data_IF_626483406786
#
_entry.id   IF_626483406786
#
_cell.length_a   1.000
_cell.length_b   1.000
_cell.length_c   1.000
_cell.angle_alpha   90.00
_cell.angle_beta   90.00
_cell.angle_gamma   90.00
#
_symmetry.space_group_name_H-M   'P 1'
#
loop_
_entity.id
_entity.type
_entity.pdbx_description
1 polymer ?
#
# COMPACT_ATOMS: atom_id res chain seq x y z
N UNK A 1 -12.80 54.45 -20.42
CA UNK A 1 -12.35 53.29 -21.04
C UNK A 1 -13.24 52.00 -20.56
N UNK A 2 -14.10 51.49 -21.78
CA UNK A 2 -15.26 50.93 -21.31
C UNK A 2 -14.69 49.49 -21.41
N UNK A 3 -15.49 48.36 -20.75
CA UNK A 3 -15.09 46.95 -20.98
C UNK A 3 -16.45 46.16 -21.63
N UNK A 4 -16.04 45.53 -22.48
CA UNK A 4 -17.37 44.23 -23.09
C UNK A 4 -18.12 44.35 -22.17
N UNK A 5 -19.36 43.55 -22.52
CA UNK A 5 -20.54 43.31 -22.02
C UNK A 5 -20.60 41.95 -22.24
N UNK A 6 -21.18 40.90 -20.96
CA UNK A 6 -20.66 40.00 -21.35
C UNK A 6 -21.36 38.91 -22.28
N UNK A 7 -22.49 38.99 -23.66
CA UNK A 7 -22.35 38.71 -24.62
C UNK A 7 -22.15 38.77 -25.49
N UNK A 8 -21.76 39.89 -25.58
CA UNK A 8 -20.76 40.52 -26.77
C UNK A 8 -19.34 39.40 -26.74
N UNK A 9 -18.90 39.12 -25.67
CA UNK A 9 -17.77 38.33 -25.58
C UNK A 9 -17.44 37.09 -25.92
N UNK A 10 -18.85 36.31 -25.68
CA UNK A 10 -19.02 34.98 -26.26
C UNK A 10 -19.11 34.94 -28.35
N UNK A 11 -19.95 35.78 -28.20
CA UNK A 11 -20.57 36.21 -29.64
C UNK A 11 -19.26 36.63 -30.74
N UNK A 12 -17.87 37.14 -30.00
CA UNK A 12 -17.05 38.02 -31.09
C UNK A 12 -16.21 36.70 -30.58
N UNK A 13 -15.15 35.97 -30.04
CA UNK A 13 -14.60 35.18 -29.81
C UNK A 13 -14.79 33.98 -30.44
N UNK A 14 -16.37 33.36 -30.51
CA UNK A 14 -16.91 31.83 -31.33
C UNK A 14 -16.61 32.27 -32.66
N UNK A 15 -17.34 33.62 -33.31
CA UNK A 15 -16.99 34.17 -34.74
C UNK A 15 -15.85 34.15 -35.09
N UNK A 16 -14.72 34.49 -33.98
CA UNK A 16 -12.88 34.84 -34.05
C UNK A 16 -12.45 33.58 -34.47
N UNK A 17 -12.90 32.30 -33.84
CA UNK A 17 -12.17 31.17 -33.77
C UNK A 17 -12.75 29.89 -34.58
N UNK A 18 -14.62 29.67 -34.44
CA UNK A 18 -15.33 28.94 -35.32
C UNK A 18 -15.64 29.39 -36.55
N UNK A 19 -15.57 30.53 -36.97
CA UNK A 19 -16.40 31.50 -38.19
C UNK A 19 -17.69 31.60 -37.93
N UNK A 20 -18.36 32.19 -39.03
CA UNK A 20 -19.56 32.67 -39.22
C UNK A 20 -21.19 31.55 -38.84
N UNK A 21 -20.26 30.28 -38.45
CA UNK A 21 -21.41 29.11 -38.23
C UNK A 21 -20.86 28.15 -37.29
N UNK A 22 -21.85 27.81 -36.69
CA UNK A 22 -21.88 26.65 -35.49
C UNK A 22 -22.35 25.59 -35.73
N UNK A 23 -21.73 24.10 -35.31
CA UNK A 23 -22.91 22.90 -35.43
C UNK A 23 -23.53 22.95 -34.38
N UNK A 24 -23.37 23.34 -33.06
CA UNK A 24 -23.31 22.89 -31.83
C UNK A 24 -23.22 24.16 -30.81
N UNK A 25 -23.24 24.48 -30.05
CA UNK A 25 -23.18 25.43 -29.15
C UNK A 25 -23.57 25.20 -27.51
N UNK A 26 -23.19 24.99 -26.51
CA UNK A 26 -23.55 24.47 -25.01
C UNK A 26 -23.16 25.50 -24.17
N UNK A 27 -24.05 25.37 -22.80
CA UNK A 27 -23.99 25.70 -21.79
C UNK A 27 -25.19 24.95 -20.71
N UNK A 28 -24.38 25.86 -19.70
CA UNK A 28 -25.74 25.52 -18.64
C UNK A 28 -27.72 26.26 -18.87
N UNK A 29 -28.48 25.83 -18.55
CA UNK A 29 -29.84 25.64 -18.56
C UNK A 29 -30.26 27.42 -18.50
N UNK A 30 -29.15 28.03 -17.34
CA UNK A 30 -29.88 29.48 -17.25
C UNK A 30 -28.84 30.01 -18.25
N UNK A 31 -27.79 29.55 -18.66
CA UNK A 31 -27.32 30.75 -20.07
C UNK A 31 -28.66 30.56 -21.18
N UNK A 32 -29.41 29.56 -21.55
CA UNK A 32 -30.45 29.64 -22.19
C UNK A 32 -31.52 31.07 -22.20
N UNK A 33 -31.59 32.15 -21.45
CA UNK A 33 -31.67 33.18 -21.44
C UNK A 33 -31.18 33.97 -20.32
N UNK A 34 -30.26 35.10 -20.66
CA UNK A 34 -30.80 35.94 -21.51
C UNK A 34 -29.57 35.43 -22.34
N UNK A 35 -28.59 34.86 -21.71
CA UNK A 35 -27.32 34.71 -22.13
C UNK A 35 -26.96 34.32 -24.02
N UNK A 36 -27.32 33.08 -24.01
CA UNK A 36 -27.37 32.31 -25.52
C UNK A 36 -28.48 32.93 -26.30
N UNK A 37 -29.83 33.52 -26.33
CA UNK A 37 -30.75 34.25 -27.04
C UNK A 37 -30.22 35.41 -27.05
N UNK A 38 -29.50 36.25 -26.35
CA UNK A 38 -28.15 37.75 -26.63
C UNK A 38 -27.44 37.40 -27.83
N UNK A 39 -26.69 35.90 -27.59
CA UNK A 39 -25.60 35.85 -28.74
C UNK A 39 -26.35 35.88 -29.58
N UNK A 40 -27.35 34.46 -30.35
CA UNK A 40 -27.91 34.43 -31.13
C UNK A 40 -28.08 35.88 -32.43
N UNK A 41 -28.86 36.72 -31.09
CA UNK A 41 -29.11 37.90 -32.01
C UNK A 41 -27.93 39.24 -32.25
N UNK A 42 -27.20 39.24 -31.44
CA UNK A 42 -26.03 39.66 -32.02
C UNK A 42 -25.16 38.98 -32.77
N UNK A 43 -25.04 37.55 -33.27
CA UNK A 43 -24.33 36.81 -34.43
C UNK A 43 -25.26 37.10 -35.81
N UNK A 44 -26.38 36.72 -35.40
CA UNK A 44 -27.15 36.53 -36.45
C UNK A 44 -27.09 38.20 -37.24
N UNK A 45 -27.29 39.46 -36.38
CA UNK A 45 -27.30 40.18 -36.76
C UNK A 45 -26.10 41.30 -37.37
N UNK A 46 -24.59 40.39 -37.11
CA UNK A 46 -23.81 41.04 -37.78
C UNK A 46 -23.69 40.23 -38.76
N UNK A 47 -24.17 38.76 -38.76
CA UNK A 47 -24.04 37.80 -40.21
C UNK A 47 -25.28 38.57 -41.56
N UNK A 48 -25.85 39.48 -40.78
CA UNK A 48 -27.15 40.00 -41.80
C UNK A 48 -26.62 41.10 -42.24
N UNK A 49 -25.26 41.94 -42.01
CA UNK A 49 -24.70 42.76 -42.03
C UNK A 49 -24.04 43.10 -43.63
N UNK A 50 -24.72 44.24 -44.32
CA UNK A 50 -24.27 44.17 -46.34
C UNK A 50 -23.38 44.19 -46.68
N UNK A 51 -22.33 44.23 -45.79
CA UNK A 51 -20.80 43.57 -46.16
C UNK A 51 -20.28 41.73 -45.65
N UNK A 52 -21.25 41.37 -45.53
CA UNK A 52 -21.11 40.13 -44.74
C UNK A 52 -21.73 39.30 -45.60
N UNK A 53 -20.83 38.01 -46.05
CA UNK A 53 -21.75 36.99 -47.65
C UNK A 53 -21.51 35.52 -46.50
N UNK A 54 -22.61 35.78 -44.55
CA UNK A 54 -22.14 35.25 -44.34
C UNK A 54 -23.71 34.25 -44.04
N UNK A 55 -23.50 33.09 -43.70
CA UNK A 55 -24.82 32.58 -43.40
C UNK A 55 -25.68 33.04 -42.12
N UNK A 56 -27.03 33.10 -42.51
CA UNK A 56 -27.83 33.63 -41.51
C UNK A 56 -27.79 32.92 -40.24
N UNK A 57 -27.88 32.01 -40.58
CA UNK A 57 -28.09 30.86 -39.25
C UNK A 57 -26.82 30.35 -38.79
N UNK A 58 -26.79 31.59 -37.57
CA UNK A 58 -25.54 31.38 -36.97
C UNK A 58 -25.49 29.60 -35.89
N UNK A 59 -26.37 29.29 -35.57
CA UNK A 59 -25.91 27.32 -34.68
C UNK A 59 -27.40 27.13 -35.45
N UNK A 60 -27.47 25.91 -35.58
CA UNK A 60 -27.91 24.57 -35.93
C UNK A 60 -28.51 24.02 -33.99
N UNK A 61 -27.56 23.73 -33.41
CA UNK A 61 -28.16 23.15 -32.25
C UNK A 61 -27.35 23.87 -30.83
N UNK A 62 -28.82 23.88 -29.73
CA UNK A 62 -28.29 24.56 -28.80
C UNK A 62 -28.26 23.34 -27.63
N UNK A 63 -27.44 23.05 -26.95
CA UNK A 63 -27.09 21.86 -25.62
C UNK A 63 -27.45 22.03 -24.46
N UNK A 64 -28.19 21.91 -23.84
CA UNK A 64 -28.29 22.98 -22.34
C UNK A 64 -28.18 22.03 -21.62
N UNK A 65 -27.21 21.92 -20.03
CA UNK A 65 -26.80 20.92 -19.47
C UNK A 65 -28.37 21.33 -18.22
N UNK A 66 -28.14 20.21 -17.66
CA UNK A 66 -28.81 20.70 -16.18
C UNK A 66 -28.51 21.18 -14.80
N UNK A 67 -29.71 21.59 -14.16
CA UNK A 67 -28.73 22.35 -12.83
C UNK A 67 -28.05 21.16 -11.73
N UNK A 68 -27.51 21.51 -10.94
CA UNK A 68 -27.10 21.10 -9.58
C UNK A 68 -27.67 21.19 -8.87
N UNK A 69 -28.38 20.95 -7.79
CA UNK A 69 -28.61 20.54 -5.82
C UNK A 69 -28.50 20.36 -4.95
N UNK A 70 -28.42 20.50 -4.17
CA UNK A 70 -27.74 20.18 -3.20
C UNK A 70 -28.99 20.38 -1.70
N UNK A 71 -29.25 19.71 -1.56
CA UNK A 71 -30.41 19.63 0.03
C UNK A 71 -31.91 20.12 -0.70
N UNK A 72 -32.33 20.01 -2.19
CA UNK A 72 -33.00 20.87 -2.36
C UNK A 72 -32.89 21.89 -3.06
N UNK A 73 -31.85 22.94 -2.98
CA UNK A 73 -31.93 23.85 -3.52
C UNK A 73 -30.65 24.20 -4.48
N UNK A 74 -30.87 24.59 -5.36
CA UNK A 74 -29.77 25.31 -6.71
C UNK A 74 -28.66 25.21 -6.10
N UNK A 75 -27.28 24.47 -6.48
CA UNK A 75 -26.56 25.16 -5.36
C UNK A 75 -25.90 26.17 -6.42
N UNK A 76 -25.30 27.35 -5.45
CA UNK A 76 -24.85 28.48 -6.02
C UNK A 76 -24.02 29.58 -5.11
N UNK A 77 -23.15 30.15 -5.61
CA UNK A 77 -21.89 30.73 -4.83
C UNK A 77 -23.00 31.41 -3.99
N UNK A 78 -23.80 32.40 -4.46
CA UNK A 78 -24.71 33.75 -3.86
C UNK A 78 -25.55 32.62 -2.55
N UNK A 79 -25.97 31.77 -2.53
CA UNK A 79 -26.31 30.81 -1.53
C UNK A 79 -25.56 30.31 -0.12
N UNK A 80 -24.13 30.59 -1.42
CA UNK A 80 -23.09 29.60 -0.42
C UNK A 80 -23.68 27.93 0.17
N UNK A 81 -24.19 26.99 -0.91
CA UNK A 81 -25.11 26.30 -1.00
C UNK A 81 -24.08 25.29 -1.85
N UNK A 82 -22.73 25.09 -1.78
CA UNK A 82 -21.94 24.68 -2.90
C UNK A 82 -20.68 23.69 -2.14
N UNK A 83 -20.37 22.78 -2.83
CA UNK A 83 -19.16 22.33 -2.21
C UNK A 83 -17.99 22.15 -3.58
N UNK A 84 -16.86 22.59 -3.47
CA UNK A 84 -15.46 23.08 -4.64
C UNK A 84 -15.40 21.19 -4.71
N UNK A 85 -14.64 21.16 -6.35
CA UNK A 85 -13.77 20.09 -6.49
C UNK A 85 -12.95 20.04 -5.88
N UNK A 86 -12.34 20.99 -5.06
CA UNK A 86 -11.23 20.69 -3.98
C UNK A 86 -11.77 20.32 -2.84
N UNK A 87 -12.94 20.67 -1.92
CA UNK A 87 -13.37 20.10 -0.70
C UNK A 87 -13.87 18.59 -0.74
N UNK A 88 -14.66 18.45 -1.97
CA UNK A 88 -15.23 17.01 -2.48
C UNK A 88 -13.87 15.72 -2.86
N UNK A 89 -12.46 16.26 -3.44
CA UNK A 89 -12.09 15.34 -3.59
C UNK A 89 -11.07 15.66 -1.85
N UNK A 90 -11.29 16.40 -1.20
CA UNK A 90 -10.08 16.42 0.37
C UNK A 90 -10.85 15.27 1.32
N UNK A 91 -12.09 15.39 0.94
CA UNK A 91 -13.30 14.55 1.43
C UNK A 91 -13.18 13.13 1.43
N UNK A 92 -12.23 12.71 1.04
CA UNK A 92 -11.29 11.48 0.25
C UNK A 92 -12.21 10.91 -1.02
N UNK A 93 -13.01 11.47 -1.25
CA UNK A 93 -13.38 11.02 -3.14
C UNK A 93 -12.74 11.14 -3.97
N UNK A 94 -12.67 10.40 -5.01
CA UNK A 94 -12.04 10.30 -6.39
C UNK A 94 -12.73 11.66 -7.43
N UNK A 95 -11.88 11.99 -8.23
CA UNK A 95 -12.98 12.53 -9.58
C UNK A 95 -13.76 11.50 -10.42
N UNK A 96 -13.67 10.44 -10.18
CA UNK A 96 -14.66 9.03 -10.61
C UNK A 96 -15.54 9.02 -10.13
N UNK A 97 -15.51 9.06 -9.02
CA UNK A 97 -16.55 8.72 -8.40
C UNK A 97 -18.11 10.47 -8.58
N UNK A 98 -17.61 11.30 -8.95
CA UNK A 98 -17.95 12.44 -9.18
C UNK A 98 -18.65 12.35 -10.48
N UNK A 99 -17.82 11.84 -11.42
CA UNK A 99 -17.84 10.94 -12.89
C UNK A 99 -19.19 10.29 -12.86
N UNK A 100 -18.66 9.27 -12.36
CA UNK A 100 -20.10 8.21 -12.25
C UNK A 100 -20.95 8.78 -11.61
N UNK A 101 -21.36 9.30 -10.77
CA UNK A 101 -22.20 10.28 -10.44
C UNK A 101 -23.17 10.85 -11.77
N UNK A 102 -22.51 11.94 -12.68
CA UNK A 102 -22.94 12.57 -13.73
C UNK A 102 -23.58 11.63 -14.66
N UNK A 103 -22.55 10.45 -14.58
CA UNK A 103 -23.06 9.52 -15.71
C UNK A 103 -24.50 8.64 -15.57
N UNK A 104 -25.03 8.55 -14.03
CA UNK A 104 -26.02 8.36 -13.66
C UNK A 104 -27.48 8.72 -14.08
N UNK A 105 -27.21 10.30 -14.67
CA UNK A 105 -28.10 11.34 -14.90
C UNK A 105 -28.29 12.03 -16.53
N UNK A 106 -29.19 11.67 -17.20
CA UNK A 106 -29.17 12.15 -18.88
C UNK A 106 -28.64 13.96 -18.38
N UNK A 107 -28.15 14.60 -19.06
CA UNK A 107 -27.13 15.95 -19.02
C UNK A 107 -27.75 16.85 -19.14
N UNK A 108 -28.88 17.04 -19.67
CA UNK A 108 -30.23 17.28 -19.48
C UNK A 108 -31.31 17.58 -18.42
N UNK A 109 -30.77 16.80 -17.74
CA UNK A 109 -31.73 16.61 -16.23
C UNK A 109 -31.46 17.31 -15.24
N UNK A 110 -32.27 17.84 -14.05
CA UNK A 110 -31.35 18.35 -13.04
C UNK A 110 -30.64 17.28 -12.13
N UNK A 111 -29.35 17.66 -11.43
CA UNK A 111 -28.76 15.80 -10.65
C UNK A 111 -28.87 16.56 -9.30
N UNK A 112 -28.90 15.99 -8.40
CA UNK A 112 -28.78 16.01 -6.87
C UNK A 112 -28.12 15.78 -6.08
N UNK A 113 -26.96 16.36 -5.97
CA UNK A 113 -25.96 15.69 -5.47
C UNK A 113 -26.43 15.46 -3.57
N UNK A 114 -26.23 14.41 -3.58
CA UNK A 114 -26.01 14.00 -1.69
C UNK A 114 -25.15 12.62 -1.24
N UNK A 115 -24.75 12.76 -0.47
CA UNK A 115 -23.43 11.37 0.14
C UNK A 115 -24.10 10.10 -0.47
N UNK A 116 -25.68 9.90 -0.46
CA UNK A 116 -26.11 8.80 -1.07
C UNK A 116 -25.94 8.28 -2.24
N UNK A 117 -25.84 9.68 -3.37
CA UNK A 117 -25.06 9.26 -4.33
C UNK A 117 -23.68 8.75 -4.62
N UNK A 118 -22.99 9.42 -4.00
CA UNK A 118 -21.81 8.87 -3.50
C UNK A 118 -21.59 7.46 -3.07
N UNK A 119 -22.17 7.39 -2.35
CA UNK A 119 -22.12 5.36 -1.99
C UNK A 119 -23.12 4.83 -3.26
N UNK A 120 -23.92 5.27 -4.43
CA UNK A 120 -24.23 4.77 -5.11
C UNK A 120 -22.83 4.34 -6.24
N UNK A 121 -22.62 5.76 -6.43
CA UNK A 121 -20.91 5.15 -7.41
C UNK A 121 -20.26 4.43 -6.93
N UNK A 122 -20.00 4.43 -5.31
CA UNK A 122 -18.92 3.31 -4.87
C UNK A 122 -19.27 2.03 -4.91
N UNK A 123 -20.64 2.13 -5.25
CA UNK A 123 -20.81 0.31 -5.44
C UNK A 123 -20.78 0.07 -6.27
N UNK A 124 -20.99 0.81 -7.73
CA UNK A 124 -20.33 0.71 -9.27
C UNK A 124 -18.88 0.70 -9.13
N UNK A 125 -18.27 1.34 -8.35
CA UNK A 125 -17.02 1.40 -8.34
C UNK A 125 -16.54 -0.52 -7.89
N UNK A 126 -17.47 -0.85 -6.69
CA UNK A 126 -16.85 -1.82 -6.13
C UNK A 126 -17.44 -3.03 -7.33
N UNK A 127 -17.84 -2.56 -7.94
CA UNK A 127 -18.59 -4.10 -8.98
C UNK A 127 -18.10 -4.30 -9.95
N UNK A 128 -17.20 -2.98 -10.83
CA UNK A 128 -16.06 -2.91 -11.56
C UNK A 128 -15.05 -3.74 -10.86
N UNK A 129 -14.40 -3.33 -9.64
CA UNK A 129 -13.45 -3.66 -9.38
C UNK A 129 -13.67 -5.26 -9.08
N UNK A 130 -14.66 -5.65 -8.56
CA UNK A 130 -14.93 -7.09 -8.34
C UNK A 130 -15.01 -8.31 -9.50
N UNK A 131 -15.08 -7.28 -11.04
CA UNK A 131 -15.15 -7.99 -11.96
C UNK A 131 -13.59 -8.02 -12.58
N UNK A 132 -12.99 -7.19 -12.44
CA UNK A 132 -11.52 -7.35 -12.90
C UNK A 132 -10.91 -8.38 -12.07
N UNK A 133 -10.92 -7.99 -10.62
CA UNK A 133 -10.46 -9.23 -9.66
C UNK A 133 -11.15 -10.76 -9.94
N UNK A 134 -12.33 -10.45 -10.24
CA UNK A 134 -12.50 -12.27 -10.71
C UNK A 134 -12.09 -12.74 -11.86
N UNK A 135 -11.96 -11.76 -12.82
CA UNK A 135 -10.79 -11.95 -13.96
C UNK A 135 -9.31 -12.51 -13.64
N UNK A 136 -8.68 -11.65 -12.84
CA UNK A 136 -7.34 -12.18 -12.62
C UNK A 136 -7.28 -13.14 -11.56
N UNK A 137 -8.29 -13.39 -11.09
CA UNK A 137 -8.15 -14.75 -10.37
C UNK A 137 -8.42 -15.88 -10.99
N UNK A 138 -8.94 -15.41 -11.91
CA UNK A 138 -9.33 -16.84 -13.05
C UNK A 138 -8.01 -17.66 -13.52
N UNK A 139 -8.09 -18.82 -13.64
CA UNK A 139 -6.96 -19.78 -14.03
C UNK A 139 -5.51 -19.39 -13.57
N UNK A 140 -5.49 -18.41 -12.44
CA UNK A 140 -4.50 -18.24 -10.99
C UNK A 140 -4.06 -19.56 -10.27
N UNK A 141 -4.48 -20.82 -10.40
CA UNK A 141 -4.76 -21.80 -9.61
C UNK A 141 -3.33 -22.56 -10.62
N UNK A 142 -2.59 -22.04 -11.85
CA UNK A 142 -1.39 -22.48 -12.73
C UNK A 142 -0.18 -21.83 -11.87
N UNK A 143 0.35 -22.55 -11.10
CA UNK A 143 1.61 -22.66 -10.67
C UNK A 143 1.88 -21.58 -9.79
N UNK A 144 2.13 -21.58 -8.92
CA UNK A 144 2.57 -21.48 -7.42
C UNK A 144 3.85 -22.84 -6.39
N UNK A 145 3.24 -24.22 -7.77
CA UNK A 145 3.52 -25.17 -6.93
C UNK A 145 4.38 -26.47 -7.56
N UNK A 146 4.64 -25.84 -9.03
CA UNK A 146 5.29 -26.78 -10.20
C UNK A 146 7.05 -26.09 -10.54
N UNK A 147 7.96 -26.00 -10.52
CA UNK A 147 8.65 -25.67 -10.33
C UNK A 147 9.04 -26.72 -12.00
N UNK A 148 8.35 -27.39 -13.30
CA UNK A 148 8.77 -28.05 -13.57
C UNK A 148 7.23 -28.61 -14.40
N UNK A 149 7.26 -27.61 -15.89
CA UNK A 149 6.31 -27.59 -16.48
C UNK A 149 6.44 -27.47 -17.73
N UNK A 150 6.49 -28.10 -19.42
CA UNK A 150 7.12 -27.45 -20.42
C UNK A 150 5.94 -26.56 -20.75
N UNK A 151 6.68 -25.05 -21.22
CA UNK A 151 5.58 -24.34 -22.26
C UNK A 151 4.78 -25.16 -23.12
N UNK A 152 3.39 -25.64 -22.70
CA UNK A 152 2.38 -26.78 -23.36
C UNK A 152 1.78 -24.96 -24.39
N UNK A 153 2.11 -24.95 -25.64
CA UNK A 153 1.86 -23.28 -26.20
C UNK A 153 0.54 -23.54 -26.15
N UNK A 154 -0.38 -22.39 -25.81
CA UNK A 154 -1.41 -21.73 -25.62
C UNK A 154 -2.62 -22.41 -26.65
N UNK A 155 -3.30 -23.38 -26.48
CA UNK A 155 -4.24 -23.98 -27.45
C UNK A 155 -5.40 -23.37 -27.22
N UNK A 156 -5.62 -22.60 -28.64
CA UNK A 156 -6.85 -22.06 -28.33
C UNK A 156 -7.99 -22.57 -29.19
N UNK A 157 -8.42 -23.25 -27.87
CA UNK A 157 -9.73 -23.87 -27.60
C UNK A 157 -10.80 -23.54 -28.83
N UNK A 158 -11.90 -24.16 -29.09
CA UNK A 158 -12.98 -23.96 -29.90
C UNK A 158 -14.01 -23.52 -29.19
N UNK A 159 -14.71 -22.59 -29.09
CA UNK A 159 -15.73 -21.74 -28.17
C UNK A 159 -16.83 -22.74 -28.50
N UNK A 160 -16.77 -23.09 -27.28
CA UNK A 160 -18.14 -23.83 -26.53
C UNK A 160 -19.57 -23.06 -26.10
N UNK A 161 -20.38 -23.59 -25.87
CA UNK A 161 -22.05 -23.00 -26.43
C UNK A 161 -21.59 -21.40 -25.51
N UNK A 162 -21.22 -21.70 -24.05
CA UNK A 162 -21.37 -20.74 -23.25
C UNK A 162 -20.59 -19.53 -23.52
N UNK A 163 -19.56 -19.67 -23.99
CA UNK A 163 -18.42 -18.64 -24.43
C UNK A 163 -18.79 -18.31 -25.71
N UNK A 164 -19.78 -18.69 -26.77
CA UNK A 164 -20.37 -18.08 -27.78
C UNK A 164 -21.91 -16.82 -27.15
N UNK A 165 -22.55 -17.28 -26.30
CA UNK A 165 -23.47 -17.07 -25.59
C UNK A 165 -23.24 -15.96 -24.58
N UNK A 166 -22.03 -15.67 -23.65
CA UNK A 166 -21.26 -14.22 -23.55
C UNK A 166 -20.45 -13.45 -24.60
N UNK A 167 -20.22 -13.63 -25.89
CA UNK A 167 -19.78 -12.90 -26.63
C UNK A 167 -20.68 -12.55 -27.43
N UNK A 168 -22.01 -13.12 -27.52
CA UNK A 168 -23.40 -12.33 -28.59
C UNK A 168 -23.91 -11.54 -27.65
N UNK A 169 -23.90 -12.06 -26.40
CA UNK A 169 -24.36 -10.88 -25.12
C UNK A 169 -23.42 -9.66 -25.29
N UNK A 170 -22.07 -9.54 -25.25
CA UNK A 170 -21.08 -8.45 -25.39
C UNK A 170 -21.28 -7.52 -26.74
N UNK A 171 -21.25 -8.70 -27.99
CA UNK A 171 -21.73 -8.01 -29.69
C UNK A 171 -22.97 -7.08 -29.15
N UNK A 172 -24.55 -7.56 -28.77
CA UNK A 172 -25.50 -7.01 -28.51
C UNK A 172 -25.53 -5.85 -27.54
N UNK A 173 -25.02 -6.10 -25.88
CA UNK A 173 -24.23 -4.96 -25.77
C UNK A 173 -23.79 -3.51 -26.08
N UNK A 174 -22.91 -3.78 -27.32
CA UNK A 174 -21.99 -2.75 -28.04
C UNK A 174 -22.24 -1.92 -28.93
N UNK A 175 -23.53 -2.73 -29.54
CA UNK A 175 -24.49 -1.95 -30.20
C UNK A 175 -25.69 -1.57 -29.61
N UNK A 176 -26.34 -1.63 -28.47
CA UNK A 176 -27.22 -1.34 -27.66
C UNK A 176 -26.41 -0.24 -27.10
N UNK A 177 -25.17 0.04 -26.52
CA UNK A 177 -24.12 1.28 -25.70
C UNK A 177 -24.38 1.94 -27.13
N UNK A 178 -23.88 1.82 -27.91
CA UNK A 178 -23.47 3.13 -29.53
C UNK A 178 -25.58 3.51 -29.88
N UNK A 179 -26.52 2.83 -29.64
CA UNK A 179 -27.83 3.13 -30.08
C UNK A 179 -28.25 4.09 -28.86
N UNK A 180 -27.76 3.96 -27.51
CA UNK A 180 -28.11 4.41 -26.60
C UNK A 180 -27.41 5.77 -26.44
N UNK A 181 -26.12 5.89 -26.95
CA UNK A 181 -25.33 7.51 -26.70
C UNK A 181 -25.55 7.84 -27.82
N UNK A 182 -26.17 7.53 -29.46
CA UNK A 182 -26.88 7.96 -30.51
C UNK A 182 -28.15 8.85 -29.91
N UNK A 183 -28.81 8.09 -28.94
CA UNK A 183 -30.33 8.95 -29.07
C UNK A 183 -29.92 9.63 -27.42
N UNK A 184 -29.86 11.03 -27.67
CA UNK A 184 -29.58 12.36 -26.76
C UNK A 184 -28.18 12.10 -25.71
N UNK A 185 -27.38 11.21 -25.96
CA UNK A 185 -26.31 10.88 -25.13
C UNK A 185 -26.84 10.22 -23.70
N UNK A 186 -27.05 9.25 -24.11
CA UNK A 186 -27.77 8.44 -22.79
C UNK A 186 -27.14 7.55 -21.94
N UNK A 187 -26.32 7.86 -21.73
CA UNK A 187 -25.41 7.96 -20.58
C UNK A 187 -25.65 6.54 -19.41
N UNK A 188 -26.98 6.92 -18.75
CA UNK A 188 -27.17 6.46 -17.89
C UNK A 188 -27.71 5.29 -18.47
N UNK A 189 -28.40 4.90 -19.44
CA UNK A 189 -28.60 3.56 -20.13
C UNK A 189 -27.37 2.63 -20.70
N UNK A 190 -26.76 3.47 -21.31
CA UNK A 190 -24.83 2.94 -21.54
C UNK A 190 -24.40 2.57 -20.20
N UNK A 191 -24.58 2.93 -19.24
CA UNK A 191 -23.69 2.55 -18.21
C UNK A 191 -24.57 1.37 -17.41
N UNK A 192 -25.82 1.36 -17.50
CA UNK A 192 -26.61 0.21 -16.92
C UNK A 192 -26.24 -1.47 -17.97
N UNK A 193 -26.28 -0.96 -19.05
CA UNK A 193 -26.06 -1.92 -20.00
C UNK A 193 -24.59 -2.62 -19.90
N UNK A 194 -23.66 -2.11 -19.44
CA UNK A 194 -22.28 -2.12 -19.16
C UNK A 194 -22.30 -2.95 -17.89
N UNK A 195 -22.73 -2.47 -16.98
CA UNK A 195 -22.74 -3.02 -15.72
C UNK A 195 -23.85 -4.48 -15.89
N UNK A 196 -24.72 -4.21 -16.41
CA UNK A 196 -25.05 -5.18 -16.50
C UNK A 196 -24.44 -7.11 -17.84
N UNK A 197 -23.29 -6.42 -18.39
CA UNK A 197 -22.55 -7.16 -19.32
C UNK A 197 -21.63 -7.88 -18.12
N UNK A 198 -20.96 -6.88 -17.23
CA UNK A 198 -20.35 -7.29 -15.73
C UNK A 198 -20.77 -8.70 -15.24
N UNK A 199 -21.91 -7.97 -15.17
CA UNK A 199 -22.95 -10.00 -13.99
C UNK A 199 -22.61 -10.55 -15.10
N UNK A 200 -23.39 -10.42 -16.28
CA UNK A 200 -22.97 -11.75 -17.15
C UNK A 200 -21.70 -12.37 -17.17
N UNK A 201 -20.66 -11.45 -17.27
CA UNK A 201 -19.31 -12.15 -17.39
C UNK A 201 -19.03 -12.53 -15.82
N UNK A 202 -19.21 -12.10 -14.67
CA UNK A 202 -19.04 -12.71 -13.46
C UNK A 202 -19.82 -14.42 -13.32
N UNK A 203 -21.49 -14.28 -14.24
CA UNK A 203 -21.81 -15.88 -14.07
C UNK A 203 -21.06 -16.55 -14.59
N UNK A 204 -20.41 -16.28 -15.79
CA UNK A 204 -19.41 -17.32 -16.56
C UNK A 204 -18.30 -17.40 -16.04
N UNK A 205 -17.40 -16.60 -15.31
CA UNK A 205 -16.57 -16.83 -14.64
C UNK A 205 -17.05 -17.75 -13.36
N UNK A 206 -17.82 -17.79 -12.71
CA UNK A 206 -18.80 -18.27 -11.64
C UNK A 206 -18.70 -19.66 -12.05
N UNK A 207 -19.31 -20.09 -13.57
CA UNK A 207 -19.44 -21.27 -14.10
C UNK A 207 -18.04 -22.23 -14.41
N UNK A 208 -17.46 -21.58 -14.43
CA UNK A 208 -15.78 -21.86 -14.70
C UNK A 208 -14.85 -22.00 -13.85
N UNK A 209 -15.19 -21.55 -12.52
CA UNK A 209 -14.60 -21.79 -11.37
C UNK A 209 -13.87 -23.30 -11.05
N UNK A 210 -12.83 -23.49 -11.53
CA UNK A 210 -11.65 -24.66 -11.22
C UNK A 210 -11.76 -25.63 -12.06
N UNK A 211 -12.07 -24.77 -13.59
CA UNK A 211 -11.87 -25.22 -14.78
C UNK A 211 -10.79 -24.79 -15.48
N UNK A 212 -10.39 -24.67 -15.85
CA UNK A 212 -8.64 -24.43 -16.75
C UNK A 212 -9.38 -24.51 -18.35
N UNK A 213 -10.32 -24.41 -18.62
CA UNK A 213 -10.71 -24.41 -19.78
C UNK A 213 -11.70 -23.15 -20.57
N UNK A 214 -11.79 -21.84 -19.92
CA UNK A 214 -12.33 -21.20 -20.52
C UNK A 214 -11.48 -20.13 -21.15
N UNK A 215 -11.80 -19.84 -22.57
CA UNK A 215 -11.28 -19.11 -23.79
C UNK A 215 -10.33 -18.09 -22.99
N UNK A 216 -9.42 -17.49 -22.81
CA UNK A 216 -9.18 -16.00 -22.60
C UNK A 216 -9.34 -15.16 -23.66
N UNK A 217 -9.68 -15.74 -24.87
CA UNK A 217 -9.91 -14.54 -25.74
C UNK A 217 -11.01 -13.64 -25.57
N UNK A 218 -12.06 -14.90 -24.99
CA UNK A 218 -13.27 -14.39 -24.62
C UNK A 218 -13.07 -13.50 -23.36
N UNK A 219 -12.33 -13.56 -22.40
CA UNK A 219 -12.01 -12.38 -21.35
C UNK A 219 -11.67 -11.61 -21.85
N UNK A 220 -10.57 -11.55 -22.42
CA UNK A 220 -9.70 -10.27 -23.19
C UNK A 220 -10.56 -9.58 -24.24
N UNK A 221 -11.93 -9.76 -24.87
CA UNK A 221 -12.56 -9.09 -25.30
C UNK A 221 -13.66 -8.35 -24.46
N UNK A 222 -14.22 -8.94 -23.58
CA UNK A 222 -15.25 -8.66 -22.37
C UNK A 222 -13.96 -7.61 -21.67
N UNK A 223 -13.35 -7.67 -21.14
CA UNK A 223 -12.23 -6.65 -20.20
C UNK A 223 -11.94 -5.30 -21.28
N UNK A 224 -11.78 -5.32 -22.58
CA UNK A 224 -11.16 -4.63 -23.67
C UNK A 224 -12.26 -3.78 -23.54
N UNK A 225 -13.71 -3.81 -24.08
CA UNK A 225 -14.55 -3.49 -24.27
C UNK A 225 -15.00 -2.08 -23.19
N UNK A 226 -14.87 -3.34 -22.06
CA UNK A 226 -15.08 -2.56 -20.92
C UNK A 226 -14.33 -0.96 -20.26
N UNK A 227 -12.95 -1.96 -20.28
CA UNK A 227 -11.72 -0.66 -20.38
C UNK A 227 -12.16 0.81 -21.54
N UNK A 228 -12.44 0.35 -22.70
CA UNK A 228 -13.18 1.53 -24.13
C UNK A 228 -14.10 2.06 -23.38
N UNK A 229 -15.12 1.38 -23.21
CA UNK A 229 -16.31 2.54 -22.33
C UNK A 229 -15.97 3.18 -20.98
N UNK A 230 -15.00 2.62 -20.36
CA UNK A 230 -14.66 3.43 -19.23
C UNK A 230 -13.66 4.80 -20.16
N UNK A 231 -12.71 4.98 -20.58
CA UNK A 231 -12.15 5.92 -21.54
C UNK A 231 -12.95 6.18 -22.11
N UNK A 232 -14.00 6.21 -22.64
CA UNK A 232 -15.15 7.01 -23.43
C UNK A 232 -15.93 7.57 -22.40
N UNK A 233 -16.17 7.17 -20.82
CA UNK A 233 -16.90 7.65 -20.35
C UNK A 233 -15.80 8.87 -19.12
N UNK A 234 -14.65 9.12 -19.80
CA UNK A 234 -13.83 9.50 -18.68
C UNK A 234 -13.25 9.12 -17.63
N UNK A 235 -13.47 7.74 -16.94
CA UNK A 235 -13.26 7.22 -15.68
C UNK A 235 -11.98 7.01 -16.03
N UNK A 236 -10.62 7.68 -15.90
CA UNK A 236 -9.51 7.74 -15.85
C UNK A 236 -8.85 7.02 -14.61
N UNK A 237 -9.07 7.31 -13.84
CA UNK A 237 -8.70 6.37 -12.47
C UNK A 237 -9.00 5.04 -12.37
N UNK A 238 -10.32 4.59 -12.53
CA UNK A 238 -10.79 3.49 -12.75
C UNK A 238 -10.12 2.52 -14.33
N UNK A 239 -10.22 3.46 -15.42
CA UNK A 239 -9.19 3.04 -16.93
C UNK A 239 -7.86 2.48 -16.35
N UNK A 240 -6.87 3.08 -15.43
CA UNK A 240 -5.64 3.19 -15.92
C UNK A 240 -5.41 2.33 -14.43
N UNK A 241 -5.91 2.06 -13.53
CA UNK A 241 -6.19 0.76 -12.00
C UNK A 241 -6.46 -0.62 -13.47
N UNK A 242 -7.46 -0.63 -13.69
CA UNK A 242 -8.27 -1.76 -14.46
C UNK A 242 -6.91 -2.43 -15.75
N UNK A 243 -6.47 -1.35 -16.13
CA UNK A 243 -5.88 -1.21 -17.68
C UNK A 243 -4.24 -2.13 -16.92
N UNK A 244 -4.00 -1.57 -15.94
CA UNK A 244 -2.71 -2.04 -14.90
C UNK A 244 -2.59 -3.44 -14.79
N UNK A 245 -3.80 -3.74 -14.30
CA UNK A 245 -4.47 -5.50 -14.19
C UNK A 245 -4.43 -6.17 -14.72
N UNK A 246 -5.31 -5.64 -15.59
CA UNK A 246 -5.23 -6.44 -17.25
C UNK A 246 -3.90 -6.53 -18.17
N UNK A 247 -3.08 -5.82 -18.41
CA UNK A 247 -1.56 -5.45 -18.65
C UNK A 247 -0.82 -6.73 -17.78
N UNK A 248 -0.66 -6.96 -16.91
CA UNK A 248 -0.24 -8.03 -15.41
C UNK A 248 -0.33 -8.93 -16.18
N UNK A 249 -1.93 -9.61 -16.48
CA UNK A 249 -2.32 -10.66 -16.92
C UNK A 249 -2.08 -10.84 -18.09
N UNK A 250 -2.12 -10.27 -19.49
CA UNK A 250 -2.04 -10.71 -20.37
C UNK A 250 -0.95 -10.52 -21.28
N UNK A 251 0.05 -9.44 -20.77
CA UNK A 251 1.05 -9.25 -21.68
C UNK A 251 2.59 -9.76 -21.08
N UNK A 252 2.56 -10.44 -19.81
CA UNK A 252 3.41 -11.42 -19.57
C UNK A 252 4.02 -12.60 -20.06
N UNK A 253 3.36 -12.99 -21.19
CA UNK A 253 3.54 -13.79 -22.15
C UNK A 253 4.76 -13.38 -22.93
N UNK A 254 4.87 -12.35 -23.35
CA UNK A 254 5.90 -12.07 -24.17
C UNK A 254 7.29 -11.30 -24.34
N UNK A 255 7.99 -11.05 -22.74
CA UNK A 255 8.76 -10.16 -22.14
C UNK A 255 9.43 -10.78 -20.98
N UNK A 256 9.17 -12.28 -21.10
CA UNK A 256 9.93 -12.91 -20.10
C UNK A 256 11.39 -13.05 -20.44
N UNK A 257 12.03 -12.37 -21.08
CA UNK A 257 13.72 -12.77 -21.66
C UNK A 257 14.48 -11.52 -21.47
N UNK A 258 13.99 -10.39 -21.12
CA UNK A 258 14.85 -8.69 -20.78
C UNK A 258 13.52 -8.17 -20.45
N UNK A 259 13.79 -8.20 -18.46
CA UNK A 259 14.17 -6.87 -17.61
C UNK A 259 13.84 -7.50 -16.09
N UNK A 260 14.87 -7.88 -15.47
CA UNK A 260 15.29 -7.94 -14.39
C UNK A 260 15.40 -6.01 -14.08
N UNK A 261 14.69 -5.73 -12.82
CA UNK A 261 14.25 -4.64 -12.14
C UNK A 261 13.44 -3.76 -12.46
N UNK A 262 12.61 -3.43 -11.24
CA UNK A 262 12.03 -3.14 -10.67
C UNK A 262 10.56 -2.44 -11.22
N UNK A 263 9.15 -2.69 -10.86
CA UNK A 263 7.64 -2.36 -10.79
C UNK A 263 7.27 -3.40 -10.23
N UNK A 264 7.27 -4.08 -8.95
CA UNK A 264 6.48 -4.60 -7.94
C UNK A 264 5.86 -3.95 -7.07
N UNK A 265 4.34 -3.00 -7.36
CA UNK A 265 3.69 -2.54 -6.05
C UNK A 265 2.42 -3.66 -6.26
N UNK A 266 2.44 -4.10 -5.03
CA UNK A 266 0.69 -4.77 -4.61
C UNK A 266 -0.32 -3.38 -4.18
N UNK A 267 -1.32 -3.32 -4.80
CA UNK A 267 -2.03 -2.56 -4.10
C UNK A 267 -2.10 -2.27 -2.45
N UNK A 268 -1.93 -0.90 -1.83
CA UNK A 268 -1.90 -0.37 -0.48
C UNK A 268 -3.19 -1.34 0.04
N UNK A 269 -4.23 -1.96 -0.12
CA UNK A 269 -5.57 -2.18 0.46
C UNK A 269 -5.14 -3.86 0.60
N UNK A 270 -4.72 -4.08 -0.69
CA UNK A 270 -3.99 -5.68 -0.79
C UNK A 270 -2.78 -5.54 0.11
N UNK A 271 -1.98 -5.07 0.00
CA UNK A 271 -0.72 -5.22 1.13
C UNK A 271 -1.44 -5.52 2.36
N UNK A 272 -2.29 -4.69 2.98
CA UNK A 272 -2.92 -4.26 3.93
C UNK A 272 -3.92 -5.70 4.62
N UNK A 273 -4.67 -5.95 3.75
CA UNK A 273 -5.50 -7.48 3.26
C UNK A 273 -4.67 -8.59 3.65
N UNK A 274 -3.52 -8.56 3.17
CA UNK A 274 -2.49 -9.54 3.12
C UNK A 274 -2.34 -10.20 4.78
N UNK A 275 -2.10 -8.91 5.06
CA UNK A 275 -1.07 -8.24 6.40
C UNK A 275 -2.44 -8.84 7.57
N UNK A 276 -3.39 -8.20 7.19
CA UNK A 276 -4.49 -8.89 8.38
C UNK A 276 -4.66 -10.16 8.14
N UNK A 277 -4.50 -11.21 7.10
CA UNK A 277 -5.06 -12.79 6.99
C UNK A 277 -3.68 -13.32 7.78
N UNK A 278 -2.27 -12.69 7.59
CA UNK A 278 -1.13 -13.15 8.38
C UNK A 278 -0.75 -13.35 9.66
N UNK A 279 -1.64 -11.75 10.05
CA UNK A 279 -1.94 -11.52 11.82
C UNK A 279 -3.62 -12.90 12.06
N UNK A 280 -3.94 -12.83 11.65
CA UNK A 280 -5.21 -13.91 11.65
C UNK A 280 -4.80 -15.14 12.09
N UNK A 281 -4.03 -15.48 11.10
CA UNK A 281 -2.93 -17.15 10.66
C UNK A 281 -1.88 -17.51 11.68
N UNK A 282 -1.45 -16.20 12.46
CA UNK A 282 -0.37 -16.33 13.39
C UNK A 282 -1.28 -16.43 14.89
N UNK A 283 -2.20 -15.54 15.10
CA UNK A 283 -2.68 -15.52 16.18
C UNK A 283 -4.09 -17.10 16.01
N UNK A 284 -4.67 -18.40 15.23
CA UNK A 284 -4.55 -19.14 15.10
C UNK A 284 -3.84 -20.07 15.58
N UNK A 285 -2.41 -19.88 15.04
CA UNK A 285 -1.53 -20.45 15.65
C UNK A 285 -1.06 -21.03 16.78
N UNK A 286 -0.97 -19.54 17.49
CA UNK A 286 -0.50 -19.39 18.39
C UNK A 286 -1.95 -20.02 19.81
N UNK A 287 -2.83 -19.67 19.17
CA UNK A 287 -4.33 -20.16 19.88
C UNK A 287 -3.86 -21.74 20.39
N UNK A 288 -3.63 -22.58 19.45
CA UNK A 288 -3.71 -24.12 18.86
C UNK A 288 -2.47 -24.06 19.76
N UNK A 289 -1.15 -23.84 19.53
CA UNK A 289 -0.15 -24.18 20.49
C UNK A 289 -0.33 -23.99 21.76
N UNK A 290 -0.82 -23.19 22.43
CA UNK A 290 -1.33 -22.77 23.86
C UNK A 290 -2.44 -23.77 24.35
N UNK A 291 -2.84 -24.52 23.66
CA UNK A 291 -3.76 -25.57 24.30
C UNK A 291 -3.34 -26.97 24.61
N UNK A 292 -1.99 -27.17 24.62
CA UNK A 292 -1.41 -27.87 25.07
C UNK A 292 0.46 -28.11 25.09
N UNK A 293 1.05 -27.44 25.72
CA UNK A 293 2.52 -26.69 25.88
C UNK A 293 3.19 -27.71 25.97
N UNK A 294 2.77 -29.00 26.42
CA UNK A 294 3.78 -30.18 26.69
C UNK A 294 3.81 -31.26 25.33
N UNK A 295 3.14 -30.86 24.36
CA UNK A 295 3.54 -31.75 22.82
C UNK A 295 4.64 -30.99 22.16
N UNK A 296 5.20 -31.92 21.77
CA UNK A 296 6.85 -31.35 21.01
C UNK A 296 6.70 -30.92 20.06
N UNK A 297 6.94 -29.46 20.34
CA UNK A 297 6.98 -28.85 18.86
C UNK A 297 6.51 -27.51 19.04
N UNK A 298 5.46 -27.27 20.55
CA UNK A 298 4.71 -26.34 20.39
C UNK A 298 5.17 -24.85 21.37
N UNK A 299 6.59 -25.64 21.89
CA UNK A 299 7.30 -24.16 22.21
C UNK A 299 8.19 -23.73 21.14
N UNK A 300 8.51 -24.06 20.46
CA UNK A 300 9.11 -24.01 18.96
C UNK A 300 7.91 -22.72 18.29
N UNK A 301 6.93 -23.40 18.14
CA UNK A 301 5.58 -22.69 17.53
C UNK A 301 5.46 -21.19 17.92
N UNK A 302 5.58 -21.23 18.86
CA UNK A 302 5.53 -20.01 20.25
C UNK A 302 6.65 -19.34 19.56
N UNK A 303 8.09 -19.49 19.97
CA UNK A 303 9.44 -18.93 19.28
C UNK A 303 9.18 -17.88 18.12
N UNK A 304 8.95 -19.18 17.12
CA UNK A 304 8.44 -18.72 15.86
C UNK A 304 7.28 -17.73 15.79
N UNK A 305 6.48 -17.52 16.44
CA UNK A 305 5.40 -16.85 16.89
C UNK A 305 6.00 -15.45 17.26
N UNK A 306 6.70 -15.45 18.27
CA UNK A 306 7.17 -14.25 19.17
C UNK A 306 8.52 -13.51 18.37
N UNK A 307 9.47 -14.55 17.32
CA UNK A 307 9.99 -13.64 16.54
C UNK A 307 9.12 -13.02 15.20
N UNK A 308 8.19 -13.35 14.76
CA UNK A 308 7.55 -12.72 13.51
C UNK A 308 6.88 -11.28 14.02
N UNK A 309 6.73 -11.56 15.64
CA UNK A 309 5.75 -10.97 15.93
C UNK A 309 6.97 -9.32 16.52
N UNK A 310 8.18 -9.64 17.29
CA UNK A 310 9.23 -8.66 17.92
C UNK A 310 10.10 -8.42 16.88
N UNK A 311 10.69 -9.31 16.16
CA UNK A 311 11.81 -9.28 15.00
C UNK A 311 11.75 -8.86 13.65
N UNK A 312 10.49 -9.54 13.40
CA UNK A 312 10.82 -9.57 11.64
C UNK A 312 9.42 -7.97 11.23
N UNK A 313 8.53 -8.09 11.68
CA UNK A 313 7.25 -7.30 11.18
C UNK A 313 7.69 -5.64 11.95
N UNK A 314 8.41 -5.78 13.11
CA UNK A 314 8.40 -4.30 13.08
C UNK A 314 9.65 -3.65 12.81
N UNK A 315 10.51 -3.92 12.01
CA UNK A 315 10.95 -4.17 10.47
C UNK A 315 10.31 -3.42 9.52
N UNK A 316 9.40 -3.75 9.01
CA UNK A 316 8.64 -3.29 8.31
C UNK A 316 7.96 -2.50 9.00
N UNK A 317 7.71 -2.05 10.04
CA UNK A 317 6.70 -0.59 10.85
C UNK A 317 5.65 -1.29 10.95
N UNK A 318 5.31 -2.57 11.24
CA UNK A 318 4.39 -3.05 11.44
C UNK A 318 4.67 -3.15 12.94
N UNK A 319 3.42 -3.17 14.09
CA UNK A 319 3.52 -3.33 15.50
C UNK A 319 2.19 -4.15 15.52
N UNK A 320 2.28 -5.42 16.36
CA UNK A 320 1.01 -6.50 16.18
C UNK A 320 1.06 -6.22 18.31
N UNK A 321 -0.44 -6.16 18.57
CA UNK A 321 -0.43 -6.61 19.80
C UNK A 321 -1.69 -7.28 20.03
N UNK A 322 -0.85 -8.72 20.77
CA UNK A 322 -2.20 -9.57 20.95
C UNK A 322 -3.02 -9.50 22.14
N UNK A 323 -4.44 -9.45 22.10
CA UNK A 323 -5.42 -8.83 22.83
C UNK A 323 -5.68 -10.09 23.79
N UNK A 324 -6.27 -11.07 23.03
CA UNK A 324 -6.72 -12.48 23.63
C UNK A 324 -6.04 -13.55 22.85
N UNK A 325 -5.81 -14.66 23.67
CA UNK A 325 -5.67 -15.86 22.73
C UNK A 325 -6.57 -16.10 21.15
N UNK A 326 -6.19 -16.17 19.75
CA UNK A 326 -7.18 -16.39 18.89
C UNK A 326 -7.07 -14.67 18.41
N UNK A 327 -6.87 -13.53 18.48
CA UNK A 327 -7.14 -12.16 18.74
C UNK A 327 -6.07 -11.59 18.80
N UNK A 328 -5.24 -11.10 17.39
CA UNK A 328 -4.40 -10.18 17.19
C UNK A 328 -4.42 -8.71 16.26
N UNK A 329 -4.50 -7.66 16.74
CA UNK A 329 -4.33 -6.57 15.97
C UNK A 329 -3.66 -5.56 15.30
N UNK A 330 -3.11 -4.76 14.52
CA UNK A 330 -1.97 -4.57 14.27
C UNK A 330 -1.91 -2.92 13.58
N UNK A 331 -0.68 -1.76 14.23
CA UNK A 331 -0.73 -0.66 14.26
C UNK A 331 0.13 -0.55 12.50
N UNK A 332 0.32 0.44 11.47
CA UNK A 332 1.24 1.01 10.99
C UNK A 332 1.94 2.21 11.77
N UNK A 333 2.95 1.68 11.80
CA UNK A 333 3.83 2.94 12.19
C UNK A 333 4.15 3.88 11.26
N UNK A 334 4.00 5.56 11.65
CA UNK A 334 4.92 5.92 10.50
C UNK A 334 6.35 5.88 10.29
N UNK A 335 7.33 7.46 9.66
CA UNK A 335 7.90 7.00 9.60
C UNK A 335 9.08 7.60 10.30
N UNK A 336 8.13 8.48 11.23
CA UNK A 336 9.02 9.33 12.51
C UNK A 336 9.04 8.64 14.02
N UNK A 337 7.56 7.92 13.72
CA UNK A 337 7.39 6.88 15.26
C UNK A 337 8.47 5.73 14.71
N UNK A 338 8.50 5.34 13.54
CA UNK A 338 10.02 3.95 13.45
C UNK A 338 11.09 4.27 13.81
N UNK A 339 11.58 5.68 13.82
CA UNK A 339 12.92 6.05 14.03
C UNK A 339 12.73 6.57 15.50
N UNK A 340 11.60 6.59 16.29
CA UNK A 340 11.63 6.62 17.66
C UNK A 340 11.60 5.42 17.81
N UNK A 341 10.92 4.25 17.49
CA UNK A 341 11.30 2.73 18.46
C UNK A 341 12.46 2.38 18.21
N UNK A 342 13.60 2.42 16.80
CA UNK A 342 14.52 1.78 16.80
C UNK A 342 15.37 2.83 17.84
N UNK A 343 15.14 3.95 18.19
CA UNK A 343 15.91 5.32 18.97
C UNK A 343 15.64 3.93 20.48
N UNK A 344 14.34 3.90 20.28
CA UNK A 344 14.09 3.26 22.08
C UNK A 344 14.76 2.11 22.21
N UNK A 345 14.50 1.08 20.87
CA UNK A 345 15.82 -0.19 21.05
C UNK A 345 16.85 -0.21 21.31
N UNK A 346 17.46 0.76 20.12
CA UNK A 346 19.02 0.64 20.51
C UNK A 346 18.94 1.22 21.79
N UNK A 347 18.84 2.02 22.38
CA UNK A 347 18.88 2.74 23.57
C UNK A 347 18.52 1.91 24.87
N UNK A 348 17.49 0.81 24.52
CA UNK A 348 17.23 0.08 25.46
C UNK A 348 18.76 -1.19 25.42
N UNK A 349 19.10 -1.90 24.36
CA UNK A 349 20.20 -2.47 23.91
C UNK A 349 21.02 -1.80 24.47
N UNK A 350 21.65 -0.54 23.96
CA UNK A 350 22.89 0.27 24.69
C UNK A 350 22.69 0.30 25.97
N UNK A 351 21.98 0.15 27.06
CA UNK A 351 21.94 0.22 28.19
C UNK A 351 22.02 -1.53 28.88
N UNK A 352 21.17 -2.42 28.08
CA UNK A 352 21.64 -3.86 28.91
C UNK A 352 22.87 -4.17 28.72
N UNK A 353 23.59 -3.80 27.17
CA UNK A 353 25.07 -3.90 26.69
C UNK A 353 25.88 -3.00 28.05
N UNK A 354 25.81 -1.87 28.11
CA UNK A 354 26.56 -1.03 29.15
C UNK A 354 26.30 -1.57 30.66
N UNK A 355 25.12 -1.95 30.97
CA UNK A 355 24.75 -2.66 31.89
C UNK A 355 25.66 -3.74 32.31
N UNK A 356 25.53 -4.78 31.54
CA UNK A 356 26.79 -6.02 31.63
C UNK A 356 27.94 -5.69 31.74
N UNK A 357 28.08 -5.04 30.81
CA UNK A 357 29.51 -4.31 30.93
C UNK A 357 30.47 -3.61 32.02
N UNK A 358 29.13 -2.78 32.71
CA UNK A 358 29.65 -1.81 33.68
C UNK A 358 29.43 -3.55 35.13
N UNK A 359 28.82 -4.35 35.06
CA UNK A 359 28.66 -5.13 35.77
C UNK A 359 30.13 -5.93 35.46
N UNK A 360 30.23 -6.51 34.77
CA UNK A 360 31.61 -6.83 34.24
C UNK A 360 32.75 -6.65 35.06
N UNK A 361 32.98 -5.30 34.48
CA UNK A 361 34.24 -4.15 34.95
C UNK A 361 34.01 -4.10 36.18
N UNK A 362 32.71 -4.07 37.21
CA UNK A 362 32.56 -3.83 38.58
C UNK A 362 33.23 -4.96 38.91
N UNK A 363 32.63 -6.52 38.65
CA UNK A 363 33.10 -7.31 39.47
C UNK A 363 34.78 -7.54 39.27
N UNK A 364 35.24 -7.67 38.05
CA UNK A 364 36.62 -7.64 37.94
C UNK A 364 37.36 -6.25 38.76
N UNK A 365 36.83 -5.42 38.59
CA UNK A 365 37.46 -4.42 39.87
C UNK A 365 37.47 -4.82 41.41
N UNK A 366 36.42 -4.96 42.04
CA UNK A 366 36.43 -5.99 43.03
C UNK A 366 37.36 -7.15 43.83
N UNK A 367 37.00 -7.69 42.21
CA UNK A 367 38.11 -8.79 42.56
C UNK A 367 39.82 -8.70 42.55
N UNK A 368 40.08 -7.22 42.09
CA UNK A 368 40.93 -6.69 41.55
C UNK A 368 41.11 -6.16 43.41
N UNK A 369 40.12 -5.38 44.10
CA UNK A 369 40.89 -4.59 44.90
C UNK A 369 40.61 -5.42 46.33
N UNK A 370 39.94 -6.97 46.05
CA UNK A 370 40.39 -7.74 46.99
C UNK A 370 41.60 -8.55 47.17
N UNK A 371 41.99 -8.84 45.43
CA UNK A 371 43.37 -9.01 45.48
C UNK A 371 44.80 -8.23 46.34
N UNK A 372 43.78 -6.58 45.90
CA UNK A 372 45.32 -6.09 46.22
C UNK A 372 45.21 -5.78 47.75
N UNK A 373 44.55 -6.56 48.42
CA UNK A 373 44.10 -5.92 49.91
C UNK A 373 45.66 -7.07 50.54
N UNK A 374 45.75 -7.84 50.14
CA UNK A 374 46.67 -9.21 50.25
C UNK A 374 48.04 -8.45 49.83
N UNK A 375 49.12 -8.16 50.80
CA UNK A 375 50.55 -7.51 50.78
C UNK A 375 51.02 -8.97 50.41
N UNK A 376 52.11 -8.76 49.25
CA UNK A 376 53.02 -9.05 48.34
C UNK A 376 53.42 -10.62 49.06
N UNK A 377 53.93 -10.87 50.30
CA UNK A 377 54.47 -11.84 50.81
C UNK A 377 53.69 -12.91 51.10
N UNK A 378 52.02 -12.22 51.24
CA UNK A 378 50.78 -13.22 51.63
C UNK A 378 50.16 -14.10 50.21
N UNK A 379 50.81 -13.61 49.10
CA UNK A 379 50.24 -13.57 48.04
C UNK A 379 49.75 -15.50 47.71
N UNK A 380 50.63 -16.17 48.12
CA UNK A 380 50.92 -17.06 48.07
C UNK A 380 49.79 -18.58 48.89
N UNK A 381 49.74 -17.53 49.93
CA UNK A 381 49.16 -18.01 51.25
C UNK A 381 47.51 -17.58 51.17
N UNK A 382 47.28 -16.29 50.74
CA UNK A 382 45.48 -16.04 50.84
C UNK A 382 45.49 -15.59 49.78
N UNK A 383 45.64 -15.76 48.59
CA UNK A 383 45.00 -15.44 47.28
C UNK A 383 43.88 -16.66 46.57
N UNK A 384 42.80 -16.28 46.51
CA UNK A 384 41.79 -17.53 46.05
C UNK A 384 42.76 -18.06 44.92
N UNK A 385 43.69 -17.68 43.74
CA UNK A 385 44.14 -19.12 42.89
C UNK A 385 44.93 -19.88 43.66
N UNK A 386 45.66 -19.77 44.79
CA UNK A 386 46.64 -20.86 45.46
C UNK A 386 46.28 -21.10 46.86
N UNK A 387 44.80 -21.23 47.24
CA UNK A 387 44.15 -21.48 48.28
C UNK A 387 44.88 -23.06 48.36
N UNK A 388 45.14 -23.55 49.32
CA UNK A 388 45.64 -25.21 49.44
C UNK A 388 46.39 -25.39 48.43
N UNK A 389 47.55 -24.33 48.27
CA UNK A 389 48.03 -25.59 46.83
C UNK A 389 49.69 -25.77 47.66
N UNK A 390 49.97 -24.68 48.40
CA UNK A 390 51.68 -25.30 48.90
C UNK A 390 51.36 -25.12 50.31
N UNK A 391 52.08 -26.18 50.84
CA UNK A 391 52.10 -26.69 52.49
C UNK A 391 53.00 -25.91 53.28
N UNK A 392 53.82 -25.68 52.77
CA UNK A 392 55.32 -24.75 53.51
C UNK A 392 56.05 -23.75 52.61
N UNK A 393 56.33 -22.86 53.19
CA UNK A 393 57.05 -21.26 52.85
C UNK A 393 57.92 -20.92 53.41
N UNK A 394 59.52 -19.84 52.99
CA UNK A 394 59.99 -19.74 53.53
C UNK A 394 59.78 -18.18 54.23
N UNK A 395 60.87 -17.12 54.34
CA UNK A 395 60.64 -16.22 55.56
C UNK A 395 59.92 -15.00 54.52
N UNK A 396 60.08 -14.91 53.43
CA UNK A 396 59.62 -14.31 52.57
C UNK A 396 58.36 -14.11 52.02
N UNK A 397 57.36 -15.61 52.60
CA UNK A 397 56.47 -15.90 51.79
C UNK A 397 56.05 -16.38 51.15
N UNK A 398 57.24 -17.05 50.48
CA UNK A 398 57.47 -17.57 49.15
C UNK A 398 57.24 -19.64 49.12
N UNK A 399 56.58 -20.27 48.47
CA UNK A 399 56.45 -21.54 48.45
C UNK A 399 57.86 -22.31 48.41
N UNK A 400 57.85 -23.19 49.03
CA UNK A 400 59.23 -24.24 49.52
C UNK A 400 58.42 -25.89 48.89
N UNK A 401 57.53 -25.55 48.79
CA UNK A 401 56.47 -27.51 48.85
C UNK A 401 55.12 -27.13 48.21
N UNK A 402 55.13 -27.89 47.14
CA UNK A 402 53.96 -28.24 46.59
C UNK A 402 53.29 -29.69 46.76
N UNK A 403 52.57 -29.78 47.77
CA UNK A 403 52.03 -31.40 47.75
C UNK A 403 53.11 -32.53 48.68
N UNK A 404 53.52 -32.30 49.22
CA UNK A 404 55.04 -32.84 49.72
C UNK A 404 55.71 -32.78 49.19
N UNK A 405 56.11 -32.17 47.77
CA UNK A 405 57.43 -32.45 47.28
C UNK A 405 58.07 -31.30 47.23
N UNK A 406 59.60 -31.05 46.59
CA UNK A 406 60.25 -29.49 46.81
C UNK A 406 59.94 -29.20 45.29
N UNK A 407 60.11 -27.71 45.46
CA UNK A 407 59.24 -27.29 43.91
C UNK A 407 60.54 -26.84 42.71
N UNK A 408 60.03 -27.60 41.55
CA UNK A 408 60.94 -27.65 40.52
C UNK A 408 61.62 -26.30 40.21
N UNK A 409 62.60 -26.12 39.60
CA UNK A 409 63.74 -25.13 39.27
C UNK A 409 62.89 -24.22 38.27
N UNK A 410 62.52 -25.20 37.50
CA UNK A 410 60.89 -24.08 36.24
C UNK A 410 59.48 -23.66 36.97
N UNK A 411 59.12 -24.29 37.70
CA UNK A 411 58.13 -24.00 38.58
C UNK A 411 58.30 -23.19 39.57
N UNK A 412 59.30 -22.77 39.95
CA UNK A 412 60.23 -21.65 40.84
C UNK A 412 60.44 -20.51 40.23
N UNK A 413 60.85 -20.54 38.89
CA UNK A 413 61.09 -19.06 37.75
C UNK A 413 59.52 -18.32 37.68
N UNK A 414 58.92 -19.44 37.80
CA UNK A 414 57.65 -19.23 36.83
C UNK A 414 56.28 -18.29 38.42
N UNK A 415 56.71 -19.01 39.46
CA UNK A 415 56.22 -18.34 40.83
C UNK A 415 56.78 -17.07 40.99
N UNK A 416 58.43 -17.19 41.09
CA UNK A 416 58.94 -15.82 41.10
C UNK A 416 58.34 -14.59 39.86
N UNK A 417 58.09 -15.13 38.68
CA UNK A 417 58.15 -14.53 38.19
C UNK A 417 56.61 -13.69 38.24
N UNK A 418 55.34 -14.45 38.82
CA UNK A 418 54.14 -14.19 39.07
C UNK A 418 54.07 -13.53 40.60
N UNK A 419 54.90 -13.56 41.24
CA UNK A 419 55.42 -12.52 42.36
C UNK A 419 55.44 -11.24 41.77
N UNK A 420 56.85 -11.10 41.25
CA UNK A 420 57.23 -9.50 40.38
C UNK A 420 56.24 -9.07 39.58
N UNK A 421 55.58 -9.79 39.05
CA UNK A 421 54.04 -8.64 38.04
C UNK A 421 53.06 -8.19 39.30
N UNK A 422 52.82 -9.39 40.02
CA UNK A 422 52.07 -8.72 41.19
C UNK A 422 52.25 -7.78 41.93
N UNK A 423 53.75 -7.99 43.09
CA UNK A 423 54.58 -6.99 43.80
C UNK A 423 54.34 -5.59 42.19
N UNK A 424 54.85 -5.52 41.58
CA UNK A 424 54.81 -4.42 40.70
C UNK A 424 53.29 -3.81 40.92
N UNK A 425 52.04 -4.76 40.42
CA UNK A 425 50.96 -4.07 40.67
C UNK A 425 49.81 -3.46 41.86
N UNK A 426 50.34 -4.24 42.98
CA UNK A 426 50.34 -3.90 44.36
C UNK A 426 50.97 -2.29 44.54
N UNK A 427 52.30 -2.21 44.22
CA UNK A 427 52.64 -1.50 44.64
C UNK A 427 52.30 -0.38 43.36
N UNK A 428 51.72 -0.11 42.30
CA UNK A 428 51.39 0.55 41.40
C UNK A 428 49.78 1.27 41.82
N UNK A 429 48.95 -0.04 42.52
CA UNK A 429 47.33 0.11 43.04
C UNK A 429 47.72 1.48 43.97
N UNK A 430 48.25 0.68 45.28
CA UNK A 430 48.74 1.79 46.47
C UNK A 430 49.05 3.06 46.42
N UNK A 431 50.22 2.91 45.43
CA UNK A 431 50.53 4.58 45.22
C UNK A 431 49.41 5.19 44.15
N UNK A 432 48.59 5.08 43.90
CA UNK A 432 47.72 5.35 42.98
C UNK A 432 46.59 6.10 43.79
N UNK A 433 46.31 5.00 45.10
CA UNK A 433 45.21 5.31 46.16
C UNK A 433 45.52 6.69 47.10
N UNK A 434 47.43 6.55 47.02
CA UNK A 434 47.97 7.59 48.09
C UNK A 434 48.34 8.84 47.73
N UNK A 435 48.15 9.15 46.08
CA UNK A 435 48.27 10.10 45.42
C UNK A 435 46.89 10.69 44.63
N UNK A 436 45.72 9.79 45.80
CA UNK A 436 44.03 10.33 45.07
C UNK A 436 43.49 10.85 46.10
N UNK A 437 43.83 11.25 47.30
CA UNK A 437 43.45 12.25 48.65
C UNK A 437 43.35 13.34 48.29
#
# INVERSE_FOLDING_TARGET
MDRPGWHIECSAMTHHVLGDKLDVHTGGVDLRFPHHNNEIALCEAHNYGPQCEHDKEWCKHFVHFGHLYIRGRKMSKSLKNFISVKDFLNDGHTADHFRLICLQFKYRSNLIYSEDRVRDAEVVITRLRCFFRNVMAYGSNRDICSSDTKIKGIKSKRCEKQDLEVLDALFTTQAQVDEGLLDDLDTPRALSLVLNLISRGNTYLLAHRGDDQAPEEVLIALTSYVLEVLDLFGLEGLHAEFSAMMRRRFTVSVKKQQLNERDELVSRDEQEALLYSLIKFRAAVREEALRDLNQSGNMRILALCDTLRNEELPQLGIQVEDLAPGSSVFKLLSLEEREAVRRVESDEQEIKTDGEAALELRNKQQELEMLMQIAPSDLFRKSPEFADRFNMFDTNGFPTLENGEPIKKSQRKKLAKKLAKYEKSYMKYWKTRDNGQ
#
